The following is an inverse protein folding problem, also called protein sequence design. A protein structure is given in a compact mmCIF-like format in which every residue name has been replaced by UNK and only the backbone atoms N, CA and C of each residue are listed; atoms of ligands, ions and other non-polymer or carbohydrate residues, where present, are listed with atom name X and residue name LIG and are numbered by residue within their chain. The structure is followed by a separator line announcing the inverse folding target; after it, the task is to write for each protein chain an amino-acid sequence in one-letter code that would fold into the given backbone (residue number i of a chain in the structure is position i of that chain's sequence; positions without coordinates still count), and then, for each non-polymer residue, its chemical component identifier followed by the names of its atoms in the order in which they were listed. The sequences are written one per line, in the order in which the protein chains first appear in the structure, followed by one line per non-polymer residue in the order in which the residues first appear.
data_IF_357610631658
#
_entry.id   IF_357610631658
#
_cell.length_a   1.000
_cell.length_b   1.000
_cell.length_c   1.000
_cell.angle_alpha   90.00
_cell.angle_beta   90.00
_cell.angle_gamma   90.00
#
_symmetry.space_group_name_H-M   'P 1'
#
loop_
_entity.id
_entity.type
_entity.pdbx_description
1 polymer ?
#
# COMPACT_ATOMS: atom_id res chain seq x y z
N UNK A 1 43.22 8.46 -4.21
CA UNK A 1 42.57 7.75 -3.20
C UNK A 1 40.90 8.20 -2.96
N UNK A 2 40.22 7.17 -3.67
CA UNK A 2 38.41 8.14 -3.23
C UNK A 2 38.35 8.04 -1.84
N UNK A 3 38.15 8.94 -1.16
CA UNK A 3 37.63 9.41 0.24
C UNK A 3 36.68 9.02 0.85
N UNK A 4 37.51 7.41 1.54
CA UNK A 4 37.02 6.81 2.14
C UNK A 4 36.32 7.38 4.05
N UNK A 5 36.32 8.34 4.10
CA UNK A 5 35.74 9.49 5.08
C UNK A 5 34.46 10.96 4.79
N UNK A 6 33.78 10.18 3.63
CA UNK A 6 32.37 11.10 3.79
C UNK A 6 31.73 10.74 4.24
N UNK A 7 31.46 11.48 5.91
CA UNK A 7 30.50 11.19 7.17
C UNK A 7 28.67 10.63 6.16
N UNK A 8 28.70 11.47 4.99
CA UNK A 8 27.14 11.61 4.15
C UNK A 8 26.86 10.36 3.70
N UNK A 9 28.16 9.61 2.95
CA UNK A 9 28.30 8.92 2.15
C UNK A 9 26.79 7.95 2.36
N UNK A 10 26.64 7.35 3.68
CA UNK A 10 26.04 5.94 3.73
C UNK A 10 24.42 6.70 3.66
N UNK A 11 24.24 7.80 4.47
CA UNK A 11 22.81 8.38 3.73
C UNK A 11 22.48 8.37 2.50
N UNK A 12 23.38 9.20 1.16
CA UNK A 12 23.44 8.98 -0.01
C UNK A 12 23.09 7.59 -0.49
N UNK A 13 23.99 6.61 0.07
CA UNK A 13 23.70 5.79 -0.65
C UNK A 13 22.43 4.84 -0.27
N UNK A 14 21.89 4.78 0.74
CA UNK A 14 20.48 4.54 1.00
C UNK A 14 19.38 5.19 0.30
N UNK A 15 19.72 6.79 0.23
CA UNK A 15 18.37 6.85 -0.27
C UNK A 15 18.79 7.04 -2.35
N UNK A 16 19.47 6.48 -3.01
CA UNK A 16 19.67 5.77 -3.91
C UNK A 16 19.29 4.69 -4.22
N UNK A 17 19.14 3.50 -3.07
CA UNK A 17 18.60 2.28 -2.92
C UNK A 17 17.33 2.62 -3.15
N UNK A 18 16.67 3.29 -2.48
CA UNK A 18 15.01 3.59 -2.57
C UNK A 18 14.58 4.28 -3.60
N UNK A 19 15.63 5.10 -3.98
CA UNK A 19 15.08 6.01 -5.70
C UNK A 19 15.17 4.68 -6.46
N UNK A 20 16.15 3.88 -6.35
CA UNK A 20 16.55 2.71 -7.63
C UNK A 20 15.33 1.96 -7.80
N UNK A 21 14.91 1.30 -6.58
CA UNK A 21 13.47 0.66 -6.41
C UNK A 21 11.95 1.07 -6.90
N UNK A 22 12.05 2.40 -6.39
CA UNK A 22 11.23 3.41 -7.21
C UNK A 22 11.00 3.75 -9.11
N UNK A 23 12.72 3.67 -9.19
CA UNK A 23 12.68 3.62 -10.73
C UNK A 23 12.37 2.45 -11.99
N UNK A 24 12.77 1.44 -10.86
CA UNK A 24 12.67 0.32 -11.05
C UNK A 24 11.13 0.12 -11.27
N UNK A 25 10.37 0.28 -10.45
CA UNK A 25 9.22 0.16 -10.31
C UNK A 25 7.86 0.91 -11.52
N UNK A 26 8.91 2.32 -11.77
CA UNK A 26 7.74 2.90 -13.27
C UNK A 26 8.35 2.74 -14.11
N UNK A 27 9.72 1.57 -14.51
CA UNK A 27 10.14 1.24 -15.75
C UNK A 27 11.12 2.35 -16.20
N UNK A 28 11.71 3.62 -15.48
CA UNK A 28 12.30 4.34 -15.92
C UNK A 28 13.91 4.25 -15.81
N UNK A 29 15.11 4.99 -16.61
CA UNK A 29 16.40 4.96 -16.09
C UNK A 29 16.15 6.55 -15.76
N UNK A 30 15.58 7.44 -15.92
CA UNK A 30 15.48 8.42 -15.01
C UNK A 30 15.25 8.80 -13.81
N UNK A 31 16.61 8.45 -13.47
CA UNK A 31 16.62 9.08 -11.49
C UNK A 31 15.98 10.39 -11.21
N UNK A 32 16.45 11.24 -12.39
CA UNK A 32 15.37 12.48 -11.75
C UNK A 32 13.80 12.87 -11.78
N UNK A 33 13.49 11.95 -12.64
CA UNK A 33 12.11 11.42 -12.31
C UNK A 33 11.53 10.52 -11.44
N UNK A 34 12.20 10.02 -11.29
CA UNK A 34 11.83 9.13 -10.27
C UNK A 34 11.73 9.83 -8.47
N UNK A 35 13.14 11.09 -8.73
CA UNK A 35 13.01 11.66 -7.64
C UNK A 35 11.73 12.56 -7.30
N UNK A 36 11.31 13.19 -8.34
CA UNK A 36 10.74 13.97 -8.60
C UNK A 36 9.05 13.21 -7.78
N UNK A 37 8.67 11.59 -8.90
CA UNK A 37 7.55 11.27 -8.26
C UNK A 37 7.48 11.12 -7.04
N UNK A 38 8.98 10.94 -6.13
CA UNK A 38 9.20 10.30 -5.12
C UNK A 38 8.66 11.86 -3.68
N UNK A 39 9.35 12.84 -4.61
CA UNK A 39 8.45 14.38 -3.79
C UNK A 39 7.19 14.73 -3.92
N UNK A 40 7.03 14.34 -5.03
CA UNK A 40 5.26 14.35 -5.09
C UNK A 40 4.22 13.47 -4.21
N UNK A 41 4.91 12.58 -4.06
CA UNK A 41 3.78 11.23 -3.55
C UNK A 41 3.90 11.61 -1.91
N UNK A 42 5.39 11.74 -1.36
CA UNK A 42 5.43 12.16 0.03
C UNK A 42 5.17 13.67 0.40
N UNK A 43 4.61 14.29 -0.55
CA UNK A 43 4.00 15.44 0.09
C UNK A 43 2.33 15.72 0.03
N UNK A 44 1.93 15.33 -1.08
CA UNK A 44 0.76 14.96 -1.33
C UNK A 44 0.25 14.12 -0.36
N UNK A 45 0.87 12.81 -0.14
CA UNK A 45 0.05 11.95 1.07
C UNK A 45 0.02 12.86 2.70
N UNK A 46 1.42 13.33 2.74
CA UNK A 46 1.36 13.90 3.99
C UNK A 46 0.75 15.11 4.10
N UNK A 47 0.25 15.86 3.37
CA UNK A 47 -0.66 16.68 3.30
C UNK A 47 -2.22 16.51 3.63
N UNK A 48 -2.65 14.90 3.49
CA UNK A 48 -3.64 14.40 3.84
C UNK A 48 -4.00 13.10 4.69
N UNK A 49 -2.64 12.95 5.57
CA UNK A 49 -2.71 12.36 6.82
C UNK A 49 -2.35 12.84 7.86
N UNK A 50 -3.21 12.02 9.29
CA UNK A 50 -2.87 13.41 10.15
C UNK A 50 -1.47 13.32 11.13
N UNK A 51 -1.25 14.00 12.01
CA UNK A 51 0.65 14.49 12.06
C UNK A 51 0.80 13.28 12.92
N UNK A 52 0.06 12.27 13.15
CA UNK A 52 0.47 11.34 14.11
C UNK A 52 0.79 9.90 13.08
N UNK A 53 0.06 10.04 11.96
CA UNK A 53 0.46 9.05 11.04
C UNK A 53 1.70 9.58 9.92
N UNK A 54 1.61 11.18 10.11
CA UNK A 54 3.18 12.26 9.19
C UNK A 54 4.32 11.55 9.99
N UNK A 55 4.14 11.96 11.26
CA UNK A 55 5.14 11.06 12.34
C UNK A 55 5.87 9.50 11.80
N UNK A 56 4.65 9.05 12.15
CA UNK A 56 5.26 7.36 11.96
C UNK A 56 5.96 6.94 10.07
N UNK A 57 5.10 7.89 9.50
CA UNK A 57 5.68 7.73 7.97
C UNK A 57 6.98 8.02 7.86
N UNK A 58 7.45 9.28 8.51
CA UNK A 58 8.75 10.53 8.20
C UNK A 58 9.70 8.98 8.96
N UNK A 59 9.54 8.77 10.24
CA UNK A 59 10.61 7.85 10.90
C UNK A 59 11.11 6.82 10.09
N UNK A 60 10.47 6.57 9.00
CA UNK A 60 10.83 5.42 8.03
C UNK A 60 11.36 5.89 7.21
N UNK A 61 11.84 6.75 6.75
CA UNK A 61 12.28 7.41 5.53
C UNK A 61 13.70 7.07 5.89
N UNK A 62 14.90 7.52 4.43
CA UNK A 62 15.83 8.05 4.62
C UNK A 62 16.50 9.04 5.20
N UNK A 63 17.44 9.44 5.75
CA UNK A 63 17.10 10.74 6.46
C UNK A 63 17.46 12.10 5.31
N UNK A 64 17.58 11.97 4.64
CA UNK A 64 17.66 12.48 3.16
C UNK A 64 16.33 12.93 2.24
N UNK A 65 15.69 11.12 2.15
CA UNK A 65 14.20 11.65 1.94
C UNK A 65 13.28 12.33 2.81
N UNK A 66 13.28 11.64 4.44
CA UNK A 66 12.81 12.71 5.06
C UNK A 66 13.03 14.37 5.62
N UNK A 67 14.48 15.02 4.80
CA UNK A 67 14.39 16.13 4.50
C UNK A 67 13.23 16.81 3.52
N UNK A 68 13.22 16.05 2.42
CA UNK A 68 12.38 16.21 1.09
C UNK A 68 10.96 16.19 1.73
N UNK A 69 10.33 15.20 2.53
CA UNK A 69 9.30 14.86 3.44
C UNK A 69 8.88 16.32 4.16
N UNK A 70 9.60 16.87 4.94
CA UNK A 70 9.83 18.37 5.50
C UNK A 70 9.72 19.34 5.18
N UNK A 71 9.90 19.54 3.44
CA UNK A 71 10.27 20.50 2.77
C UNK A 71 8.93 21.22 2.67
N UNK A 72 8.91 22.79 3.11
CA UNK A 72 7.66 23.52 2.77
C UNK A 72 6.32 23.14 3.64
N UNK A 73 6.52 22.59 4.38
CA UNK A 73 5.34 21.66 5.30
C UNK A 73 4.76 22.71 6.32
N UNK A 74 3.39 23.20 6.44
CA UNK A 74 2.45 23.73 7.40
C UNK A 74 1.90 23.20 8.22
N UNK A 75 1.75 22.37 9.21
CA UNK A 75 1.16 21.65 10.00
C UNK A 75 -0.33 21.92 10.17
N UNK A 76 -0.15 23.08 10.81
CA UNK A 76 -1.92 24.00 11.00
C UNK A 76 -2.74 23.89 9.76
N UNK A 77 -2.24 23.98 8.70
CA UNK A 77 -3.50 23.40 7.77
C UNK A 77 -3.72 22.06 7.23
N UNK A 78 -3.22 21.29 8.01
CA UNK A 78 -3.87 19.92 7.95
C UNK A 78 -4.89 19.18 8.59
N UNK A 79 -5.58 18.31 8.22
CA UNK A 79 -5.70 17.62 6.96
C UNK A 79 -6.16 18.56 5.75
N UNK A 80 -5.62 18.54 4.88
CA UNK A 80 -6.05 18.89 3.13
C UNK A 80 -7.45 18.18 2.97
N UNK A 81 -8.70 18.56 2.25
CA UNK A 81 -9.71 17.73 1.67
C UNK A 81 -8.82 17.02 1.25
N UNK A 82 -9.74 15.77 1.65
CA UNK A 82 -9.59 14.69 0.70
C UNK A 82 -10.60 14.60 -0.71
N UNK A 83 -10.10 15.32 -1.86
CA UNK A 83 -10.52 15.31 -3.19
C UNK A 83 -9.86 14.61 -3.81
N UNK A 84 -9.93 14.30 -4.96
CA UNK A 84 -9.36 13.43 -5.75
C UNK A 84 -8.52 14.59 -6.56
N UNK A 85 -9.55 15.49 -7.27
CA UNK A 85 -9.25 16.22 -8.69
C UNK A 85 -7.84 17.26 -8.00
N UNK A 86 -7.87 17.77 -6.44
CA UNK A 86 -6.75 18.09 -6.28
C UNK A 86 -5.18 17.54 -6.07
N UNK A 87 -5.93 16.10 -5.33
CA UNK A 87 -4.79 15.30 -5.46
C UNK A 87 -3.95 15.24 -6.82
N UNK A 88 -4.46 14.39 -7.70
CA UNK A 88 -4.36 14.75 -9.56
C UNK A 88 -2.97 15.71 -9.75
N UNK A 89 -4.02 16.80 -9.79
CA UNK A 89 -3.37 18.33 -9.36
C UNK A 89 -2.10 18.49 -9.00
N UNK A 90 -1.86 18.48 -7.49
CA UNK A 90 -0.87 18.65 -6.39
C UNK A 90 0.47 17.66 -6.96
N UNK A 91 0.02 16.00 -7.47
CA UNK A 91 0.87 15.05 -8.05
C UNK A 91 1.42 15.69 -9.09
N UNK A 92 0.91 15.86 -9.96
CA UNK A 92 1.14 15.78 -11.30
C UNK A 92 2.13 17.06 -11.75
N UNK A 93 1.61 18.12 -10.52
CA UNK A 93 2.60 19.31 -11.00
C UNK A 93 4.16 18.98 -10.26
N UNK A 94 3.97 18.32 -8.87
CA UNK A 94 5.31 18.59 -8.43
C UNK A 94 6.26 17.13 -8.92
N UNK A 95 5.56 16.00 -9.34
CA UNK A 95 5.80 15.22 -10.81
C UNK A 95 6.60 15.81 -11.76
N UNK A 96 6.01 16.64 -12.64
CA UNK A 96 6.47 17.46 -13.86
C UNK A 96 5.70 16.17 -14.82
N UNK A 97 4.55 15.97 -14.55
CA UNK A 97 3.72 15.00 -15.81
C UNK A 97 2.48 15.36 -16.50
N UNK A 98 1.79 14.68 -17.11
CA UNK A 98 0.46 14.70 -17.40
C UNK A 98 -0.69 14.25 -16.05
N UNK A 99 -1.83 15.21 -16.21
CA UNK A 99 -2.85 14.82 -15.00
C UNK A 99 -3.24 13.24 -15.06
N UNK A 100 -3.27 12.39 -16.77
CA UNK A 100 -3.58 11.24 -17.03
C UNK A 100 -2.74 10.33 -16.62
N UNK A 101 -1.26 10.58 -16.32
CA UNK A 101 -0.23 9.72 -15.95
C UNK A 101 -0.08 9.25 -14.35
N UNK A 102 -0.77 10.27 -13.70
CA UNK A 102 -0.84 10.13 -11.85
C UNK A 102 -1.52 9.08 -11.70
N UNK A 103 -2.50 8.41 -11.83
CA UNK A 103 -2.82 6.71 -11.89
C UNK A 103 -2.01 5.64 -11.71
N UNK A 104 -1.41 5.77 -12.62
CA UNK A 104 -0.15 4.69 -12.82
C UNK A 104 0.73 4.83 -12.41
N UNK A 105 1.63 6.34 -12.04
CA UNK A 105 2.83 6.73 -11.30
C UNK A 105 2.85 6.77 -10.00
N UNK A 106 1.28 7.26 -9.28
CA UNK A 106 1.06 7.07 -8.06
C UNK A 106 1.00 5.89 -7.21
N UNK A 107 0.67 4.55 -8.23
CA UNK A 107 0.54 3.70 -7.91
C UNK A 107 1.92 2.63 -7.46
N UNK A 108 2.33 2.90 -8.91
CA UNK A 108 3.87 2.14 -9.09
C UNK A 108 4.61 2.70 -7.61
N UNK A 109 4.83 4.18 -7.53
CA UNK A 109 5.61 4.32 -6.07
C UNK A 109 5.02 4.08 -5.12
N UNK A 110 3.65 3.64 -4.93
CA UNK A 110 2.75 3.44 -3.39
C UNK A 110 3.56 2.06 -3.73
N UNK A 111 3.72 1.22 -4.48
CA UNK A 111 3.97 -0.12 -4.66
C UNK A 111 5.57 -0.04 -4.10
N UNK A 112 6.58 0.40 -4.61
CA UNK A 112 7.87 0.68 -4.34
C UNK A 112 8.21 0.77 -3.35
N UNK A 113 7.26 2.24 -2.29
CA UNK A 113 7.75 2.14 -1.15
C UNK A 113 7.30 1.78 -0.13
N UNK A 114 6.31 0.65 -0.33
CA UNK A 114 5.87 -0.71 0.89
C UNK A 114 6.77 -1.12 0.78
N UNK A 115 7.00 -1.65 -0.37
CA UNK A 115 8.22 -2.84 0.05
C UNK A 115 9.28 -2.46 1.06
N UNK A 116 9.89 -0.62 0.68
CA UNK A 116 10.91 -0.26 1.84
C UNK A 116 10.24 -0.12 3.31
N UNK A 117 8.89 0.17 3.48
CA UNK A 117 8.76 0.14 4.75
C UNK A 117 8.28 -1.39 5.47
N UNK A 118 8.38 -0.75 6.67
CA UNK A 118 7.91 -1.95 7.75
C UNK A 118 6.48 -2.37 7.58
N UNK A 119 6.22 -3.78 7.40
CA UNK A 119 4.99 -4.59 6.80
C UNK A 119 3.74 -3.80 7.62
N UNK A 120 2.76 -3.11 6.89
CA UNK A 120 1.26 -2.78 7.50
C UNK A 120 1.71 -1.25 7.86
N UNK A 121 2.70 -0.37 7.57
CA UNK A 121 3.21 0.65 7.83
C UNK A 121 2.00 1.82 7.04
N UNK A 122 2.27 1.34 6.05
CA UNK A 122 0.79 2.32 5.10
C UNK A 122 -0.37 2.18 5.12
N UNK A 123 -0.83 0.66 5.15
CA UNK A 123 -2.01 -0.09 5.84
C UNK A 123 -2.63 0.78 6.42
N UNK A 124 -1.84 1.37 8.15
CA UNK A 124 -2.48 2.03 9.17
C UNK A 124 -2.63 3.52 8.97
N UNK A 125 -0.99 4.00 7.85
CA UNK A 125 -0.91 5.49 7.85
C UNK A 125 -2.16 5.78 7.05
N UNK A 126 -2.18 5.16 6.05
CA UNK A 126 -4.24 5.17 5.33
C UNK A 126 -5.48 5.42 6.01
N UNK A 127 -5.17 4.71 7.15
CA UNK A 127 -6.19 3.97 7.18
C UNK A 127 -7.68 5.36 7.83
N UNK A 128 -7.27 6.54 7.68
CA UNK A 128 -8.02 7.82 7.71
C UNK A 128 -8.04 8.26 6.42
N UNK A 129 -7.96 7.61 5.23
CA UNK A 129 -8.16 8.35 3.71
C UNK A 129 -9.65 7.71 3.53
N UNK A 130 -10.40 8.28 2.62
CA UNK A 130 -11.26 7.90 1.91
C UNK A 130 -10.88 7.04 1.11
N UNK A 131 -11.75 5.99 0.82
CA UNK A 131 -11.64 4.73 -0.16
C UNK A 131 -11.12 5.29 -1.48
N UNK A 132 -11.27 6.14 -1.98
CA UNK A 132 -11.25 6.47 -3.21
C UNK A 132 -9.95 7.08 -3.75
N UNK A 133 -9.10 7.72 -2.49
CA UNK A 133 -7.72 7.52 -2.38
C UNK A 133 -7.16 7.03 -2.22
N UNK A 134 -7.46 5.94 -1.39
CA UNK A 134 -6.91 4.80 -0.79
C UNK A 134 -6.72 3.54 -2.43
N UNK A 135 -7.63 3.68 -3.44
CA UNK A 135 -7.76 3.23 -4.57
C UNK A 135 -7.09 3.78 -5.59
N UNK A 136 -7.30 5.30 -5.50
CA UNK A 136 -5.80 5.73 -6.61
C UNK A 136 -4.13 5.23 -5.98
N UNK A 137 -4.28 5.45 -4.70
CA UNK A 137 -2.45 4.88 -4.39
C UNK A 137 -2.28 3.66 -4.77
N UNK A 138 -3.18 2.73 -4.66
CA UNK A 138 -2.95 0.92 -5.08
C UNK A 138 -3.36 1.20 -6.84
N UNK A 139 -3.62 1.69 -7.72
CA UNK A 139 -4.08 1.44 -8.41
C UNK A 139 -5.31 0.63 -8.96
N UNK A 140 -6.21 0.84 -7.49
CA UNK A 140 -7.46 0.47 -8.19
C UNK A 140 -8.31 1.75 -8.76
N UNK A 141 -8.10 1.70 -10.09
CA UNK A 141 -8.91 2.55 -11.11
C UNK A 141 -10.31 3.13 -10.52
N UNK A 142 -10.53 4.25 -10.00
CA UNK A 142 -12.12 4.72 -10.01
C UNK A 142 -12.26 5.75 -10.63
N UNK A 143 -12.81 5.83 -12.23
CA UNK A 143 -13.39 6.74 -12.43
C UNK A 143 -13.72 7.82 -11.87
N UNK A 144 -13.55 9.08 -12.53
CA UNK A 144 -13.92 10.46 -11.97
C UNK A 144 -15.24 10.43 -11.29
N UNK A 145 -16.30 9.46 -12.00
CA UNK A 145 -17.29 9.40 -11.97
C UNK A 145 -17.89 7.93 -10.99
N UNK A 146 -16.93 7.24 -10.06
CA UNK A 146 -17.27 6.74 -9.56
C UNK A 146 -18.31 5.13 -10.37
N UNK A 147 -17.94 4.72 -10.93
CA UNK A 147 -18.13 3.87 -12.01
C UNK A 147 -17.27 2.81 -12.21
N UNK A 148 -17.13 1.26 -12.09
CA UNK A 148 -15.71 0.23 -11.63
C UNK A 148 -15.99 0.29 -13.92
N UNK A 149 -14.69 0.58 -14.14
CA UNK A 149 -14.25 0.26 -15.58
C UNK A 149 -12.89 -0.82 -15.60
N UNK A 150 -13.13 -2.03 -16.25
CA UNK A 150 -11.98 -3.01 -16.75
C UNK A 150 -11.35 -2.64 -17.54
N UNK A 151 -9.59 -2.86 -17.53
CA UNK A 151 -8.54 -2.21 -18.50
C UNK A 151 -9.55 -2.29 -19.98
N UNK A 152 -9.47 -1.78 -20.78
CA UNK A 152 -10.17 -2.03 -21.92
C UNK A 152 -9.10 -2.83 -23.26
N UNK A 153 -7.99 -3.73 -22.82
CA UNK A 153 -7.05 -3.60 -23.30
C UNK A 153 -6.75 -5.59 -23.24
N UNK A 154 -7.87 -6.37 -23.39
CA UNK A 154 -8.30 -7.39 -23.66
C UNK A 154 -8.72 -8.17 -24.50
N UNK A 155 -8.48 -8.02 -25.64
CA UNK A 155 -8.51 -8.81 -27.02
C UNK A 155 -9.61 -10.11 -26.98
N UNK A 156 -10.07 -10.91 -28.47
CA UNK A 156 -11.05 -11.19 -28.43
C UNK A 156 -11.32 -12.43 -27.83
N UNK A 157 -10.36 -12.83 -27.25
CA UNK A 157 -9.93 -14.23 -26.58
C UNK A 157 -9.77 -14.39 -24.78
N UNK A 158 -10.26 -13.25 -24.11
CA UNK A 158 -10.34 -13.18 -22.15
C UNK A 158 -12.34 -13.12 -22.46
N UNK A 159 -12.45 -14.76 -22.95
CA UNK A 159 -13.37 -14.99 -21.94
C UNK A 159 -13.70 -14.66 -20.37
N UNK A 160 -14.37 -13.41 -20.02
CA UNK A 160 -14.91 -13.37 -18.33
C UNK A 160 -14.99 -14.43 -17.90
N UNK A 161 -14.61 -15.30 -16.83
CA UNK A 161 -14.94 -16.57 -16.14
C UNK A 161 -15.30 -16.14 -15.17
N UNK A 162 -17.20 -16.94 -15.37
CA UNK A 162 -18.11 -16.50 -14.07
C UNK A 162 -17.57 -16.55 -12.48
N UNK A 163 -16.22 -17.32 -13.22
CA UNK A 163 -16.25 -18.06 -11.49
C UNK A 163 -15.05 -17.23 -10.48
N UNK A 164 -14.34 -16.09 -11.29
CA UNK A 164 -13.81 -15.06 -10.34
C UNK A 164 -14.31 -14.08 -8.81
N UNK A 165 -15.83 -14.02 -9.58
CA UNK A 165 -16.95 -13.40 -8.17
C UNK A 165 -16.90 -14.30 -6.96
N UNK A 166 -17.43 -15.61 -7.44
CA UNK A 166 -17.30 -16.67 -6.50
C UNK A 166 -16.17 -16.95 -5.60
N UNK A 167 -15.65 -17.14 -6.41
CA UNK A 167 -14.19 -17.64 -5.77
C UNK A 167 -13.51 -16.57 -4.34
N UNK A 168 -13.71 -15.10 -4.75
CA UNK A 168 -13.94 -14.50 -4.07
C UNK A 168 -14.60 -14.62 -3.01
N UNK A 169 -16.01 -14.56 -2.90
CA UNK A 169 -16.95 -14.48 -2.44
C UNK A 169 -16.19 -15.44 -1.51
N UNK A 170 -16.29 -16.94 -1.77
CA UNK A 170 -15.93 -17.88 -1.28
C UNK A 170 -14.70 -17.96 -0.09
N UNK A 171 -13.39 -17.08 -0.60
CA UNK A 171 -12.21 -16.71 0.01
C UNK A 171 -12.62 -15.88 1.32
N UNK A 172 -13.55 -14.98 1.12
CA UNK A 172 -14.23 -13.71 2.06
C UNK A 172 -14.65 -14.74 3.14
N UNK A 173 -15.65 -15.82 3.29
CA UNK A 173 -16.51 -16.15 4.11
C UNK A 173 -15.32 -16.96 4.48
N UNK A 174 -14.24 -18.18 4.02
CA UNK A 174 -13.40 -18.51 5.00
C UNK A 174 -12.43 -18.00 5.59
N UNK A 175 -12.33 -17.14 5.09
CA UNK A 175 -11.56 -15.48 6.41
C UNK A 175 -12.38 -15.43 7.08
N UNK A 176 -13.66 -15.02 7.26
CA UNK A 176 -14.26 -14.95 8.41
C UNK A 176 -14.36 -15.46 9.12
N UNK A 177 -14.49 -16.93 8.60
CA UNK A 177 -14.98 -18.26 9.59
C UNK A 177 -13.81 -18.52 10.58
N UNK A 178 -12.68 -18.13 10.06
CA UNK A 178 -11.19 -18.41 10.25
C UNK A 178 -10.77 -17.72 11.77
N UNK A 179 -11.01 -16.10 11.56
CA UNK A 179 -11.08 -14.92 11.96
C UNK A 179 -11.94 -15.15 13.22
N UNK A 180 -13.53 -15.22 13.31
CA UNK A 180 -14.40 -15.72 14.12
C UNK A 180 -13.46 -16.84 15.32
N UNK A 181 -13.30 -17.98 14.77
CA UNK A 181 -12.93 -18.99 15.46
C UNK A 181 -11.80 -18.71 16.31
N UNK A 182 -10.70 -17.89 15.82
CA UNK A 182 -9.94 -17.13 16.55
C UNK A 182 -10.13 -16.14 17.56
N UNK A 183 -10.99 -15.21 17.16
CA UNK A 183 -11.62 -14.07 18.06
C UNK A 183 -12.36 -15.07 19.21
N UNK A 184 -13.06 -16.05 19.29
CA UNK A 184 -13.80 -16.71 20.15
C UNK A 184 -12.93 -17.57 21.05
N UNK A 185 -11.56 -18.14 20.45
CA UNK A 185 -10.98 -18.91 21.49
C UNK A 185 -9.75 -18.05 21.62
N UNK A 186 -10.08 -16.24 21.76
CA UNK A 186 -8.98 -15.35 22.88
C UNK A 186 -10.11 -14.50 23.32
N UNK A 187 -11.35 -14.17 23.33
CA UNK A 187 -12.04 -13.53 24.19
C UNK A 187 -12.23 -13.72 25.88
N UNK A 188 -11.11 -14.71 26.00
CA UNK A 188 -11.02 -15.28 27.53
C UNK A 188 -9.55 -14.77 27.80
N UNK A 189 -9.12 -13.62 28.42
CA UNK A 189 -7.41 -13.87 28.76
C UNK A 189 -7.01 -15.41 29.71
N UNK A 190 -6.62 -15.95 28.77
CA UNK A 190 -5.55 -17.20 29.68
C UNK A 190 -5.51 -17.01 30.80
N UNK A 191 -5.73 -17.08 32.47
CA UNK A 191 -5.16 -17.09 33.22
C UNK A 191 -4.71 -18.43 33.66
N UNK A 192 -5.44 -19.61 33.62
CA UNK A 192 -4.59 -20.67 33.77
C UNK A 192 -3.97 -21.44 32.65
N UNK A 193 -3.58 -22.77 32.76
CA UNK A 193 -2.54 -23.56 31.70
C UNK A 193 -3.87 -24.14 30.63
N UNK A 194 -5.12 -24.43 31.20
CA UNK A 194 -6.78 -24.91 30.68
C UNK A 194 -7.01 -23.43 29.49
N UNK A 195 -6.82 -22.32 29.15
CA UNK A 195 -7.06 -21.26 28.26
C UNK A 195 -5.76 -21.56 27.70
N UNK A 196 -4.50 -22.03 27.94
CA UNK A 196 -3.63 -21.84 26.67
C UNK A 196 -4.17 -23.20 25.55
N UNK A 197 -4.65 -24.31 26.78
CA UNK A 197 -5.03 -25.27 25.57
C UNK A 197 -6.45 -25.11 24.46
N UNK A 198 -7.38 -23.62 25.12
CA UNK A 198 -8.14 -23.48 24.32
C UNK A 198 -7.56 -22.64 23.05
N UNK A 199 -6.78 -21.54 23.11
CA UNK A 199 -6.53 -21.03 22.27
C UNK A 199 -5.72 -21.50 21.41
N UNK A 200 -4.88 -22.67 21.76
CA UNK A 200 -4.06 -23.76 20.92
C UNK A 200 -5.18 -24.49 19.63
N UNK A 201 -6.16 -24.86 20.53
CA UNK A 201 -7.56 -25.40 19.64
C UNK A 201 -8.26 -24.78 18.54
N UNK A 202 -7.94 -23.67 19.22
CA UNK A 202 -8.62 -22.44 18.12
C UNK A 202 -7.98 -22.08 17.23
N UNK A 203 -6.62 -21.80 16.90
CA UNK A 203 -5.97 -21.37 16.25
C UNK A 203 -5.68 -22.89 15.29
N UNK A 204 -5.49 -23.93 15.73
CA UNK A 204 -5.89 -25.07 14.96
C UNK A 204 -7.19 -25.23 14.11
N UNK A 205 -8.08 -25.11 14.68
CA UNK A 205 -9.87 -24.69 13.81
C UNK A 205 -9.69 -24.00 12.99
N UNK A 206 -9.24 -22.79 13.26
CA UNK A 206 -8.48 -21.71 12.08
C UNK A 206 -7.86 -22.33 10.60
N UNK A 207 -6.57 -23.10 11.12
CA UNK A 207 -5.62 -23.12 10.34
C UNK A 207 -6.16 -24.54 9.04
N UNK A 208 -6.89 -25.33 10.16
CA UNK A 208 -8.05 -26.50 9.31
C UNK A 208 -8.97 -25.99 8.48
N UNK A 209 -10.12 -24.82 8.66
CA UNK A 209 -10.48 -24.34 8.13
C UNK A 209 -10.13 -23.67 6.23
N UNK A 210 -8.65 -22.95 6.68
CA UNK A 210 -8.01 -22.52 5.49
C UNK A 210 -7.47 -23.21 4.28
N UNK A 211 -7.01 -24.21 4.99
CA UNK A 211 -6.69 -25.59 4.51
C UNK A 211 -7.52 -26.25 3.84
N UNK A 212 -9.16 -26.27 4.20
CA UNK A 212 -10.10 -26.99 3.77
C UNK A 212 -10.28 -25.89 2.71
N UNK A 213 -10.32 -24.59 2.50
CA UNK A 213 -10.82 -23.53 1.69
C UNK A 213 -9.92 -23.66 0.40
N UNK A 214 -8.37 -24.38 0.55
CA UNK A 214 -7.18 -24.24 -0.41
C UNK A 214 -7.53 -25.65 -1.18
N UNK A 215 -7.75 -26.44 -0.65
CA UNK A 215 -8.48 -28.00 -1.15
C UNK A 215 -9.30 -28.02 -2.09
N UNK A 216 -10.12 -26.81 -1.55
CA UNK A 216 -11.46 -26.52 -2.95
C UNK A 216 -11.00 -26.00 -4.21
N UNK A 217 -9.43 -25.30 -4.16
CA UNK A 217 -9.38 -24.79 -5.20
C UNK A 217 -8.19 -25.77 -6.30
N UNK A 218 -8.20 -27.19 -6.11
CA UNK A 218 -6.84 -27.87 -6.60
C UNK A 218 -8.37 -28.90 -7.56
N UNK A 219 -9.01 -29.15 -7.00
CA UNK A 219 -10.31 -30.10 -7.77
C UNK A 219 -10.56 -29.49 -8.99
N UNK A 220 -10.23 -29.57 -10.13
CA UNK A 220 -10.28 -29.33 -11.53
C UNK A 220 -10.80 -30.60 -11.96
N UNK A 221 -11.59 -31.18 -13.09
CA UNK A 221 -12.00 -31.92 -13.78
C UNK A 221 -11.59 -31.28 -15.52
N UNK A 222 -10.73 -32.29 -15.66
CA UNK A 222 -9.83 -31.50 -17.40
C UNK A 222 -11.66 -31.53 -18.21
#
# INVERSE_FOLDING_TARGET
MPNNHDPLAPTVHIAHVWLRVVADSLDTDDHRFALRAVRAWLHTVRDRIGIDSSAHLSAQLPELLRGIYYENWVPSHLPVRHALHPFITQFAREADIDPAEVPAVVAAVTYALEEKFSPGLLSRVFAGLPITLYRLLYGASSNIAGELHLPEDLGPDTQPAPDRLARLEQHTTTLTEAVLALSHGLEQLPTDAAGSSRAAEAARRAHDLLLAGEAAKSHRPA
#
